data_IF_650670635577
#
_entry.id   IF_650670635577
#
_cell.length_a   1.000
_cell.length_b   1.000
_cell.length_c   1.000
_cell.angle_alpha   90.00
_cell.angle_beta   90.00
_cell.angle_gamma   90.00
#
_symmetry.space_group_name_H-M   'P 1'
#
loop_
_entity.id
_entity.type
_entity.pdbx_description
1 polymer ?
#
# COMPACT_ATOMS: atom_id res chain seq x y z
N UNK A 1 -15.97 9.35 61.15
CA UNK A 1 -15.13 10.10 59.94
C UNK A 1 -14.18 9.71 58.96
N UNK A 2 -14.28 8.52 59.35
CA UNK A 2 -13.27 7.84 58.08
C UNK A 2 -13.62 7.29 56.83
N UNK A 3 -14.92 7.15 56.51
CA UNK A 3 -15.49 6.46 55.84
C UNK A 3 -16.48 7.41 54.36
N UNK A 4 -16.36 9.01 55.15
CA UNK A 4 -16.05 9.94 54.06
C UNK A 4 -15.47 10.02 53.54
N UNK A 5 -13.97 10.04 53.19
CA UNK A 5 -12.98 10.41 52.51
C UNK A 5 -12.59 9.39 51.48
N UNK A 6 -12.86 8.13 51.15
CA UNK A 6 -12.86 7.18 50.48
C UNK A 6 -14.06 7.21 49.29
N UNK A 7 -14.96 7.73 49.58
CA UNK A 7 -15.81 8.27 48.41
C UNK A 7 -15.34 9.92 47.43
N UNK A 8 -14.81 10.44 48.43
CA UNK A 8 -14.10 11.66 47.82
C UNK A 8 -13.60 11.07 46.49
N UNK A 9 -12.28 10.00 46.90
CA UNK A 9 -10.94 9.68 46.11
C UNK A 9 -11.93 8.40 44.84
N UNK A 10 -12.74 8.54 45.18
CA UNK A 10 -13.40 7.42 43.81
C UNK A 10 -14.29 8.59 42.89
N UNK A 11 -14.41 9.57 43.28
CA UNK A 11 -15.51 11.13 42.28
C UNK A 11 -13.84 11.54 41.45
N UNK A 12 -12.75 11.43 41.58
CA UNK A 12 -12.15 12.08 41.24
C UNK A 12 -10.65 11.28 40.04
N UNK A 13 -11.44 10.14 39.62
CA UNK A 13 -10.74 9.18 39.02
C UNK A 13 -11.79 9.06 37.50
N UNK A 14 -12.76 9.51 37.42
CA UNK A 14 -13.15 9.93 36.53
C UNK A 14 -13.34 10.93 35.17
N UNK A 15 -12.33 11.84 35.62
CA UNK A 15 -11.90 12.50 34.19
C UNK A 15 -11.08 11.47 33.48
N UNK A 16 -12.53 10.78 32.49
CA UNK A 16 -11.67 10.26 31.34
C UNK A 16 -11.48 11.29 30.79
N UNK A 17 -10.06 11.32 30.01
CA UNK A 17 -9.97 12.18 29.21
C UNK A 17 -10.59 12.12 27.89
N UNK A 18 -11.60 12.81 27.75
CA UNK A 18 -12.68 12.95 26.77
C UNK A 18 -11.85 13.57 25.60
N UNK A 19 -11.19 12.37 24.50
CA UNK A 19 -10.46 13.05 23.91
C UNK A 19 -11.12 14.23 23.12
N UNK A 20 -10.70 15.50 22.58
CA UNK A 20 -12.04 16.27 22.19
C UNK A 20 -12.14 15.82 20.59
N UNK A 21 -12.90 15.76 20.37
CA UNK A 21 -13.56 15.16 18.90
C UNK A 21 -12.80 15.83 17.66
N UNK A 22 -12.62 17.23 17.90
CA UNK A 22 -12.31 18.06 16.93
C UNK A 22 -11.38 19.37 18.05
N UNK A 23 -10.63 19.91 17.20
CA UNK A 23 -10.00 21.68 17.59
C UNK A 23 -9.62 22.55 16.86
N UNK A 24 -9.57 23.60 16.96
CA UNK A 24 -9.22 24.92 15.95
C UNK A 24 -7.84 24.83 15.42
N UNK A 25 -6.73 24.88 16.48
CA UNK A 25 -5.55 24.68 16.23
C UNK A 25 -4.38 23.56 17.14
N UNK A 26 -3.45 23.36 16.20
CA UNK A 26 -2.60 22.27 16.97
C UNK A 26 -1.73 22.80 17.38
N UNK A 27 -1.51 23.11 19.11
CA UNK A 27 -0.63 24.41 19.46
C UNK A 27 0.88 23.15 20.34
N UNK A 28 0.26 21.74 20.03
CA UNK A 28 1.56 21.02 20.39
C UNK A 28 1.51 19.69 19.80
N UNK A 29 2.77 18.52 19.73
CA UNK A 29 2.59 17.11 18.94
C UNK A 29 1.30 16.68 19.81
N UNK A 30 1.40 16.43 21.19
CA UNK A 30 0.64 15.58 21.99
C UNK A 30 -0.65 15.84 21.17
N UNK A 31 -1.57 16.77 21.52
CA UNK A 31 -2.38 16.99 20.71
C UNK A 31 -2.79 16.64 19.47
N UNK A 32 -1.83 16.87 18.37
CA UNK A 32 -1.79 16.00 17.25
C UNK A 32 -1.71 14.36 17.16
N UNK A 33 -1.33 13.84 17.95
CA UNK A 33 -1.18 12.02 18.51
C UNK A 33 -2.79 12.25 18.62
N UNK A 34 -3.07 13.02 19.57
CA UNK A 34 -4.81 12.35 20.33
C UNK A 34 -5.58 12.30 19.18
N UNK A 35 -5.55 13.04 17.80
CA UNK A 35 -6.42 13.27 16.95
C UNK A 35 -6.29 12.65 16.13
N UNK A 36 -4.84 12.16 16.17
CA UNK A 36 -4.52 11.01 14.61
C UNK A 36 -4.97 10.00 14.67
N UNK A 37 -4.96 9.44 13.42
CA UNK A 37 -5.25 8.10 13.54
C UNK A 37 -5.01 7.70 12.08
N UNK A 38 -5.53 6.27 11.24
CA UNK A 38 -4.26 5.95 10.09
C UNK A 38 -4.10 6.68 8.87
N UNK A 39 -2.99 6.77 8.10
CA UNK A 39 -3.65 7.76 6.89
C UNK A 39 -4.36 7.25 5.92
N UNK A 40 -5.53 7.61 5.26
CA UNK A 40 -6.38 6.84 4.52
C UNK A 40 -6.01 6.00 3.26
N UNK A 41 -4.32 6.00 3.42
CA UNK A 41 -3.40 5.11 2.02
C UNK A 41 -2.76 3.99 3.25
N UNK A 42 -2.67 2.71 3.19
CA UNK A 42 -1.96 1.80 3.61
C UNK A 42 -0.36 1.77 2.80
N UNK A 43 -0.60 2.88 2.19
CA UNK A 43 0.97 2.54 1.56
C UNK A 43 2.27 2.74 2.32
N UNK A 44 2.44 3.43 3.59
CA UNK A 44 3.44 3.74 4.10
C UNK A 44 3.03 3.78 5.75
N UNK A 45 4.11 2.64 6.60
CA UNK A 45 3.91 2.38 7.67
C UNK A 45 4.62 3.47 8.25
N UNK A 46 4.27 3.81 10.05
CA UNK A 46 4.65 4.41 10.61
C UNK A 46 4.45 6.02 10.35
N UNK A 47 3.11 5.93 9.79
CA UNK A 47 2.77 7.42 9.57
C UNK A 47 1.47 7.60 10.45
N UNK A 48 1.11 9.11 10.99
CA UNK A 48 0.38 9.38 11.75
C UNK A 48 -0.47 10.07 11.10
N UNK A 49 -1.61 10.28 10.92
CA UNK A 49 -2.86 11.58 10.02
C UNK A 49 -3.79 11.98 10.56
N UNK A 50 -3.71 13.42 10.93
CA UNK A 50 -5.56 14.22 11.56
C UNK A 50 -6.00 14.56 9.94
N UNK A 51 -7.38 14.57 9.64
CA UNK A 51 -7.76 15.06 8.88
C UNK A 51 -7.88 16.80 8.98
N UNK A 52 -7.87 17.46 8.34
CA UNK A 52 -8.27 18.83 8.71
C UNK A 52 -9.99 19.50 7.70
N UNK A 53 -10.63 20.46 8.09
CA UNK A 53 -11.80 20.82 7.54
C UNK A 53 -11.64 22.16 7.45
N UNK A 54 -11.83 23.09 6.63
CA UNK A 54 -12.18 24.58 6.89
C UNK A 54 -13.36 24.59 5.66
N UNK A 55 -14.27 25.64 6.80
CA UNK A 55 -15.68 25.79 6.37
C UNK A 55 -16.06 26.88 6.03
N UNK A 56 -15.71 27.13 4.84
CA UNK A 56 -15.90 28.59 4.53
C UNK A 56 -16.97 29.83 4.66
N UNK A 57 -18.40 29.13 5.16
CA UNK A 57 -19.48 29.63 5.16
C UNK A 57 -19.47 30.25 6.69
N UNK A 58 -18.71 29.48 7.77
CA UNK A 58 -18.40 29.75 9.12
C UNK A 58 -16.97 30.44 9.52
N UNK A 59 -16.06 30.39 8.09
CA UNK A 59 -14.61 30.69 8.80
C UNK A 59 -13.96 30.00 9.40
N UNK A 60 -14.22 28.82 9.88
CA UNK A 60 -13.40 28.18 11.02
C UNK A 60 -12.49 27.14 10.52
N UNK A 61 -11.31 26.13 11.42
CA UNK A 61 -10.17 25.54 11.00
C UNK A 61 -11.41 23.78 11.68
N UNK A 62 -10.87 23.29 11.53
CA UNK A 62 -11.13 21.85 12.46
C UNK A 62 -10.27 21.10 12.07
N UNK A 63 -9.34 20.47 12.34
CA UNK A 63 -8.67 19.33 12.82
C UNK A 63 -9.91 17.86 13.72
N UNK A 64 -9.08 16.93 12.88
CA UNK A 64 -10.88 16.14 14.10
C UNK A 64 -10.03 14.70 14.02
N UNK A 65 -10.75 14.27 15.56
CA UNK A 65 -10.22 12.76 15.53
C UNK A 65 -10.46 11.86 14.77
N UNK A 66 -9.50 11.48 13.74
CA UNK A 66 -9.40 10.62 12.31
C UNK A 66 -9.11 8.95 13.05
N UNK A 67 -9.38 8.99 14.12
CA UNK A 67 -10.21 7.15 14.53
C UNK A 67 -11.89 7.70 14.71
N UNK A 68 -11.97 8.50 15.23
CA UNK A 68 -13.14 8.66 15.45
C UNK A 68 -14.40 8.73 14.30
N UNK A 69 -13.75 9.76 13.15
CA UNK A 69 -14.49 10.15 11.85
C UNK A 69 -13.10 9.76 10.74
N UNK A 70 -14.12 8.51 10.08
CA UNK A 70 -12.82 7.98 9.12
C UNK A 70 -12.96 8.65 8.00
N UNK A 71 -14.12 9.64 7.38
CA UNK A 71 -14.23 10.38 6.63
C UNK A 71 -14.67 11.65 6.80
N UNK A 72 -13.93 12.82 6.26
CA UNK A 72 -14.33 13.98 5.66
C UNK A 72 -15.66 14.16 6.08
N UNK A 73 -16.25 12.95 5.03
CA UNK A 73 -18.06 13.59 5.18
C UNK A 73 -18.77 13.27 6.43
N UNK A 74 -18.13 12.08 7.09
CA UNK A 74 -18.82 11.99 8.47
C UNK A 74 -18.66 12.90 9.31
N UNK A 75 -17.92 13.43 9.54
CA UNK A 75 -16.98 15.44 10.08
C UNK A 75 -18.39 15.94 10.15
N UNK A 76 -18.33 16.06 8.57
CA UNK A 76 -18.63 17.04 8.06
C UNK A 76 -20.93 16.90 8.42
N UNK A 77 -21.53 15.57 8.31
CA UNK A 77 -22.45 15.60 8.89
C UNK A 77 -22.48 15.61 10.08
N UNK A 78 -22.18 15.23 11.42
CA UNK A 78 -22.23 14.74 12.42
C UNK A 78 -22.21 16.08 13.18
N UNK A 79 -20.68 16.71 12.72
CA UNK A 79 -20.13 17.84 13.90
C UNK A 79 -20.45 19.53 12.74
N UNK A 80 -20.93 19.87 11.55
CA UNK A 80 -21.13 20.58 10.80
C UNK A 80 -22.50 20.93 10.09
N UNK A 81 -23.70 19.77 10.50
CA UNK A 81 -24.43 19.55 10.17
C UNK A 81 -25.03 19.62 8.37
N UNK A 82 -23.74 19.07 7.95
CA UNK A 82 -24.17 18.85 6.17
C UNK A 82 -25.17 17.60 6.00
N UNK A 83 -26.12 18.21 5.45
CA UNK A 83 -27.80 17.21 5.21
C UNK A 83 -27.76 16.46 3.96
N UNK A 84 -26.42 16.39 3.14
CA UNK A 84 -26.69 16.12 1.56
C UNK A 84 -26.15 14.55 1.81
N UNK A 85 -26.48 13.68 0.57
CA UNK A 85 -25.56 13.09 0.82
C UNK A 85 -24.73 12.61 0.12
N UNK A 86 -23.53 11.15 0.52
CA UNK A 86 -21.80 11.28 0.13
C UNK A 86 -21.46 12.01 -1.75
N UNK A 87 -22.12 11.77 -2.03
CA UNK A 87 -22.28 12.08 -3.65
C UNK A 87 -22.43 13.65 -4.00
N UNK A 88 -23.35 13.92 -3.34
CA UNK A 88 -23.09 15.61 -3.56
C UNK A 88 -22.12 15.89 -2.71
N UNK A 89 -21.54 15.97 -2.01
CA UNK A 89 -20.89 16.20 -0.80
C UNK A 89 -19.40 15.86 -1.44
N UNK A 90 -19.01 14.87 -2.29
CA UNK A 90 -17.99 14.81 -3.04
C UNK A 90 -18.04 15.81 -4.52
N UNK A 91 -19.06 16.06 -4.89
CA UNK A 91 -18.99 17.29 -6.57
C UNK A 91 -18.89 18.67 -5.61
N UNK A 92 -19.34 18.84 -4.43
CA UNK A 92 -19.39 19.94 -3.87
C UNK A 92 -17.91 20.07 -3.38
N UNK A 93 -17.42 19.51 -2.92
CA UNK A 93 -16.38 19.52 -1.80
C UNK A 93 -14.81 19.19 -2.91
N UNK A 94 -14.57 18.60 -3.87
CA UNK A 94 -13.44 17.85 -4.58
C UNK A 94 -12.91 18.88 -6.36
N UNK A 95 -14.41 19.08 -6.40
CA UNK A 95 -14.57 19.88 -7.85
C UNK A 95 -13.59 21.13 -8.14
N UNK A 96 -13.16 21.59 -9.09
CA UNK A 96 -12.10 22.69 -10.08
C UNK A 96 -12.50 24.26 -9.61
N UNK A 97 -13.66 24.16 -9.08
CA UNK A 97 -14.18 26.09 -8.83
C UNK A 97 -13.83 26.39 -7.44
N UNK A 98 -14.00 27.85 -7.53
CA UNK A 98 -14.01 28.42 -6.38
C UNK A 98 -14.84 28.10 -5.58
N UNK A 99 -16.01 27.52 -5.72
CA UNK A 99 -17.43 27.57 -5.00
C UNK A 99 -17.36 26.07 -4.58
N UNK A 100 -16.75 26.33 -3.19
CA UNK A 100 -16.60 25.22 -2.21
C UNK A 100 -16.96 25.14 -1.13
N UNK A 101 -17.93 24.17 -0.33
CA UNK A 101 -18.72 24.55 1.05
C UNK A 101 -17.54 24.01 2.12
N UNK A 102 -16.83 23.37 1.58
CA UNK A 102 -15.33 23.00 2.01
C UNK A 102 -14.07 22.59 1.91
N UNK A 103 -13.24 23.04 2.41
CA UNK A 103 -11.65 22.39 2.06
C UNK A 103 -10.60 21.03 2.87
N UNK A 104 -10.84 20.31 1.94
CA UNK A 104 -10.29 18.85 2.89
C UNK A 104 -9.62 18.53 2.39
N UNK A 105 -8.55 18.29 3.82
CA UNK A 105 -7.22 18.15 3.49
C UNK A 105 -6.96 16.36 4.75
N UNK A 106 -5.65 15.96 4.73
CA UNK A 106 -4.86 15.52 5.25
C UNK A 106 -3.80 16.01 5.91
N UNK A 107 -2.90 15.89 6.89
CA UNK A 107 -1.87 16.38 7.39
C UNK A 107 -1.28 14.79 8.12
N UNK A 108 -0.09 14.46 7.76
CA UNK A 108 0.47 13.45 7.68
C UNK A 108 1.54 13.80 8.57
N UNK A 109 2.06 13.15 9.81
CA UNK A 109 3.26 12.79 10.42
C UNK A 109 4.20 11.57 10.18
N UNK A 110 5.53 12.37 10.16
CA UNK A 110 6.31 10.97 9.41
C UNK A 110 7.19 10.60 10.71
N UNK A 111 7.00 10.28 12.00
CA UNK A 111 7.77 9.51 12.64
C UNK A 111 9.21 9.76 12.87
N UNK A 112 9.88 8.79 12.07
CA UNK A 112 11.13 8.99 12.04
C UNK A 112 12.11 9.81 11.57
N UNK A 113 11.78 11.22 11.10
CA UNK A 113 11.89 12.00 10.26
C UNK A 113 11.51 13.07 11.13
N UNK A 114 10.73 13.45 11.67
CA UNK A 114 10.31 14.69 12.33
C UNK A 114 9.61 15.57 11.11
N UNK A 115 9.16 15.10 9.94
CA UNK A 115 8.39 16.03 8.91
C UNK A 115 6.68 15.56 8.75
N UNK A 116 6.62 16.93 8.40
CA UNK A 116 4.68 16.65 8.14
C UNK A 116 4.47 17.08 6.84
N UNK A 117 3.36 16.92 6.82
CA UNK A 117 3.04 16.92 5.08
C UNK A 117 1.34 17.20 5.24
N UNK A 118 1.52 17.98 4.32
CA UNK A 118 -0.48 17.88 4.20
C UNK A 118 -0.67 17.70 2.82
N UNK A 119 -1.73 16.87 2.68
CA UNK A 119 -2.27 16.17 1.46
C UNK A 119 -3.65 16.38 1.04
N UNK A 120 -3.91 16.78 -0.52
CA UNK A 120 -5.60 16.17 -0.74
C UNK A 120 -5.78 15.22 -1.07
N UNK A 121 -6.97 14.45 -1.36
CA UNK A 121 -7.54 13.44 -1.65
C UNK A 121 -7.12 13.31 -3.23
N UNK A 122 -6.71 12.21 -3.92
CA UNK A 122 -6.12 11.98 -5.39
C UNK A 122 -7.11 12.52 -6.22
N UNK A 123 -8.56 12.31 -5.87
CA UNK A 123 -9.41 12.93 -6.85
C UNK A 123 -9.69 14.70 -6.37
N UNK A 124 -9.20 15.23 -5.93
CA UNK A 124 -9.18 16.41 -5.77
C UNK A 124 -9.13 17.35 -6.62
N UNK A 125 -9.80 18.11 -7.15
CA UNK A 125 -9.44 19.01 -8.34
C UNK A 125 -9.09 20.41 -7.72
N UNK A 126 -8.98 20.40 -6.42
CA UNK A 126 -9.13 21.95 -6.19
C UNK A 126 -7.47 22.98 -6.84
N UNK A 127 -8.18 24.25 -7.11
CA UNK A 127 -7.27 25.12 -7.86
C UNK A 127 -5.91 26.01 -6.82
N UNK A 128 -5.18 25.98 -7.15
CA UNK A 128 -4.15 26.52 -6.96
C UNK A 128 -4.13 27.84 -6.27
N UNK A 129 -5.20 28.76 -6.47
CA UNK A 129 -5.37 29.98 -5.14
C UNK A 129 -6.06 29.31 -4.26
N UNK A 130 -7.12 28.35 -3.81
CA UNK A 130 -7.91 27.69 -2.73
C UNK A 130 -6.39 27.13 -2.39
N UNK A 131 -6.02 26.12 -2.92
CA UNK A 131 -4.51 25.36 -2.11
C UNK A 131 -3.85 26.45 -1.76
N UNK A 132 -3.41 27.60 -2.10
CA UNK A 132 -2.69 28.35 -1.45
C UNK A 132 -2.93 28.71 -0.17
N UNK A 133 -4.00 29.33 -0.35
CA UNK A 133 -5.16 29.89 0.73
C UNK A 133 -5.24 28.69 1.94
N UNK A 134 -5.78 27.45 1.57
CA UNK A 134 -5.94 26.17 2.71
C UNK A 134 -4.70 26.10 3.53
N UNK A 135 -3.62 25.82 2.58
CA UNK A 135 -2.33 25.89 3.24
C UNK A 135 -1.97 26.78 4.06
N UNK A 136 -2.14 28.25 4.17
CA UNK A 136 -1.87 29.16 4.73
C UNK A 136 -2.60 29.33 6.20
N UNK A 137 -3.62 29.30 5.79
CA UNK A 137 -4.45 28.92 7.12
C UNK A 137 -4.46 27.73 8.07
N UNK A 138 -4.22 26.49 7.69
CA UNK A 138 -3.56 25.36 8.07
C UNK A 138 -2.68 25.63 8.99
N UNK A 139 -1.04 26.77 8.25
CA UNK A 139 -0.33 26.72 8.36
C UNK A 139 -0.10 27.90 9.94
N UNK A 140 -1.10 28.26 9.82
CA UNK A 140 -1.29 29.72 11.21
C UNK A 140 -1.75 29.12 12.26
N UNK A 141 -1.92 27.33 11.95
CA UNK A 141 -3.30 27.17 12.79
C UNK A 141 -2.86 25.91 13.82
N UNK A 142 -1.15 25.74 13.25
CA UNK A 142 -0.54 24.79 13.86
C UNK A 142 0.91 25.08 14.64
N UNK A 143 1.54 24.45 15.49
CA UNK A 143 2.80 24.68 16.04
C UNK A 143 4.32 23.54 15.29
N UNK A 144 3.96 23.00 14.05
CA UNK A 144 5.15 22.33 13.38
C UNK A 144 4.98 23.44 11.99
N UNK A 145 4.51 24.59 12.27
CA UNK A 145 4.23 25.42 10.62
C UNK A 145 5.79 25.81 9.96
N UNK A 146 7.05 25.62 10.77
CA UNK A 146 8.10 25.93 9.80
C UNK A 146 8.63 24.76 9.31
N UNK A 147 7.83 23.66 9.30
CA UNK A 147 8.47 22.30 9.01
C UNK A 147 7.31 21.54 7.91
N UNK A 148 5.81 22.36 7.83
CA UNK A 148 4.62 21.98 7.09
C UNK A 148 5.21 22.39 5.37
N UNK A 149 4.85 20.87 4.87
CA UNK A 149 5.16 21.18 3.50
C UNK A 149 3.88 20.25 2.61
N UNK A 150 3.72 21.11 1.29
CA UNK A 150 2.39 20.69 1.05
C UNK A 150 2.80 19.11 -0.12
N UNK A 151 2.43 18.00 -0.40
CA UNK A 151 2.58 16.70 -1.17
C UNK A 151 1.83 16.83 -2.32
N UNK A 152 2.77 16.68 -3.36
CA UNK A 152 2.06 16.70 -4.99
C UNK A 152 2.20 15.10 -4.96
N UNK A 153 0.67 14.67 -4.73
CA UNK A 153 0.46 13.62 -5.05
C UNK A 153 -0.31 12.98 -6.00
N UNK A 154 -0.90 14.21 -6.93
CA UNK A 154 -1.59 13.51 -7.90
C UNK A 154 -1.17 14.52 -9.22
N UNK A 155 -1.50 14.11 -10.62
CA UNK A 155 -1.25 15.03 -11.72
C UNK A 155 -1.20 15.91 -11.87
N UNK A 156 -2.77 16.45 -11.31
CA UNK A 156 -3.38 17.63 -11.27
C UNK A 156 -2.61 18.59 -10.15
N UNK A 157 -2.03 18.16 -8.92
CA UNK A 157 -1.39 19.34 -8.04
C UNK A 157 0.37 19.00 -8.54
N UNK A 158 0.92 18.45 -9.41
CA UNK A 158 1.77 18.46 -9.95
C UNK A 158 2.16 19.40 -11.09
N UNK A 159 1.47 19.18 -11.91
CA UNK A 159 0.75 20.39 -13.03
C UNK A 159 0.47 21.70 -12.45
N UNK A 160 0.02 22.10 -11.89
CA UNK A 160 0.02 23.28 -10.76
C UNK A 160 1.39 23.76 -10.09
N UNK A 161 1.77 22.93 -10.00
CA UNK A 161 3.40 23.46 -9.49
C UNK A 161 4.62 23.84 -10.34
N UNK A 162 4.06 22.99 -11.24
CA UNK A 162 5.16 22.88 -12.49
C UNK A 162 5.13 24.23 -13.65
N UNK A 163 3.50 24.57 -13.33
CA UNK A 163 3.23 26.30 -13.76
C UNK A 163 3.56 27.34 -12.40
N UNK A 164 4.22 26.48 -11.87
CA UNK A 164 4.43 27.96 -10.47
C UNK A 164 3.11 28.42 -9.75
N UNK A 165 1.86 28.12 -10.08
CA UNK A 165 1.06 28.43 -9.41
C UNK A 165 1.21 28.33 -7.81
N UNK A 166 1.40 27.39 -7.15
CA UNK A 166 1.53 27.33 -6.11
C UNK A 166 2.87 27.94 -5.41
N UNK A 167 2.66 28.44 -4.56
CA UNK A 167 2.92 29.33 -3.66
C UNK A 167 3.46 29.22 -2.10
N UNK A 168 3.34 27.99 -1.98
CA UNK A 168 3.83 27.31 -0.62
C UNK A 168 5.02 26.22 -0.64
N UNK A 169 5.64 25.65 0.26
CA UNK A 169 6.62 24.68 0.40
C UNK A 169 6.00 23.64 -0.11
N UNK A 170 6.49 22.76 -1.20
CA UNK A 170 6.44 21.35 -1.79
C UNK A 170 7.21 20.16 -1.73
N UNK A 171 6.56 18.99 -2.04
CA UNK A 171 7.33 17.80 -1.78
C UNK A 171 6.82 16.58 -2.83
N UNK A 172 7.71 16.32 -3.25
CA UNK A 172 7.25 14.86 -4.05
C UNK A 172 7.09 13.77 -3.42
N UNK A 173 6.85 12.47 -3.78
CA UNK A 173 6.37 11.13 -3.60
C UNK A 173 8.11 10.63 -2.85
N UNK A 174 9.25 11.10 -3.51
CA UNK A 174 10.55 10.68 -3.24
C UNK A 174 11.30 11.48 -1.67
N UNK A 175 10.14 12.31 -1.57
CA UNK A 175 10.86 12.49 0.21
C UNK A 175 9.96 12.28 1.02
N UNK A 176 9.01 11.53 0.68
CA UNK A 176 8.17 10.77 1.27
C UNK A 176 9.04 8.89 1.44
N UNK A 177 8.92 8.76 0.88
CA UNK A 177 10.02 7.42 0.44
C UNK A 177 11.06 7.52 1.05
N UNK A 178 11.98 8.39 1.08
CA UNK A 178 13.46 8.25 1.53
C UNK A 178 13.83 8.66 3.10
N UNK A 179 12.02 8.89 3.32
CA UNK A 179 12.14 8.90 5.18
C UNK A 179 11.23 7.95 5.02
N UNK A 180 10.99 7.42 5.18
CA UNK A 180 10.19 5.55 5.53
C UNK A 180 11.55 4.29 5.75
N UNK A 181 11.49 4.35 6.66
CA UNK A 181 12.48 3.19 6.83
C UNK A 181 12.01 1.64 7.00
N UNK A 182 10.76 1.70 7.62
CA UNK A 182 10.02 0.45 7.49
C UNK A 182 8.56 0.35 6.62
N UNK A 183 8.10 -0.75 5.92
CA UNK A 183 6.77 -1.02 5.74
C UNK A 183 6.54 -2.64 5.82
N UNK A 184 5.44 -2.71 6.12
CA UNK A 184 4.53 -3.38 6.09
C UNK A 184 4.09 -4.33 4.68
N UNK A 185 4.05 -5.62 4.17
CA UNK A 185 3.61 -6.12 2.91
C UNK A 185 2.70 -6.98 3.09
N UNK A 186 2.99 -8.15 4.27
CA UNK A 186 2.54 -9.11 4.27
C UNK A 186 2.23 -9.59 5.79
N UNK A 187 0.87 -9.23 6.39
CA UNK A 187 0.78 -9.59 7.58
C UNK A 187 0.46 -10.72 8.26
N UNK A 188 1.28 -11.53 8.43
CA UNK A 188 1.64 -13.10 9.04
C UNK A 188 2.23 -13.27 9.70
N UNK A 189 2.43 -15.03 9.85
CA UNK A 189 3.58 -15.48 10.74
C UNK A 189 3.97 -16.35 10.37
N UNK A 190 5.21 -16.84 10.41
CA UNK A 190 6.08 -18.29 9.80
C UNK A 190 7.25 -18.61 10.63
N UNK A 191 7.91 -19.80 10.18
CA UNK A 191 9.17 -20.32 11.68
C UNK A 191 9.83 -20.87 10.02
N UNK A 192 11.42 -20.71 10.33
CA UNK A 192 12.18 -20.86 9.64
C UNK A 192 13.61 -20.78 9.82
N UNK A 193 14.51 -21.24 9.07
CA UNK A 193 16.06 -20.46 9.91
C UNK A 193 16.30 -19.46 8.95
N UNK A 194 16.82 -18.61 9.80
CA UNK A 194 17.09 -17.20 9.85
C UNK A 194 18.39 -17.25 8.24
N UNK A 195 18.00 -16.77 7.57
CA UNK A 195 19.29 -16.51 6.52
C UNK A 195 19.79 -15.16 5.90
N UNK A 196 20.54 -14.82 5.60
CA UNK A 196 20.96 -13.24 4.69
C UNK A 196 21.68 -13.21 3.45
N UNK A 197 21.28 -12.85 2.91
CA UNK A 197 22.04 -12.85 1.04
C UNK A 197 22.15 -11.37 0.74
N UNK A 198 23.77 -11.49 0.44
CA UNK A 198 23.69 -10.12 -0.23
C UNK A 198 23.71 -9.78 -2.14
N UNK A 199 22.67 -9.48 -2.50
CA UNK A 199 21.93 -9.53 -3.85
C UNK A 199 22.90 -8.78 -4.58
N UNK A 200 23.13 -7.51 -3.91
CA UNK A 200 23.88 -6.23 -4.72
C UNK A 200 24.85 -6.66 -5.07
N UNK A 201 26.04 -7.39 -3.97
CA UNK A 201 26.91 -7.79 -4.37
C UNK A 201 27.31 -9.36 -5.58
N UNK A 202 26.17 -9.38 -5.67
CA UNK A 202 25.76 -10.93 -6.78
C UNK A 202 26.50 -12.26 -6.04
N UNK A 203 26.01 -12.25 -4.85
CA UNK A 203 26.49 -13.71 -4.51
C UNK A 203 25.75 -14.79 -4.82
N UNK A 204 26.28 -16.19 -4.84
CA UNK A 204 25.31 -17.43 -4.69
C UNK A 204 23.85 -17.06 -3.88
N UNK A 205 22.88 -16.61 -4.87
CA UNK A 205 21.39 -16.65 -4.10
C UNK A 205 20.91 -17.76 -4.21
N UNK A 206 20.97 -18.85 -3.52
CA UNK A 206 20.36 -20.16 -3.58
C UNK A 206 19.41 -20.50 -2.45
N UNK A 207 18.43 -19.40 -1.71
CA UNK A 207 17.83 -19.80 -0.30
C UNK A 207 16.79 -21.17 -0.53
N UNK A 208 16.25 -21.69 0.96
CA UNK A 208 16.10 -22.81 0.79
C UNK A 208 14.18 -22.68 1.39
N UNK A 209 13.74 -23.58 1.07
CA UNK A 209 11.88 -23.67 1.23
C UNK A 209 11.96 -23.76 2.70
N UNK A 210 12.74 -23.57 4.28
CA UNK A 210 12.42 -23.78 5.05
C UNK A 210 12.92 -22.48 5.72
N UNK A 211 13.84 -21.61 4.65
CA UNK A 211 14.51 -19.90 5.23
C UNK A 211 13.52 -18.95 5.42
N UNK A 212 14.14 -17.93 6.77
CA UNK A 212 13.19 -16.84 6.00
C UNK A 212 14.84 -16.04 6.21
N UNK A 213 13.97 -14.90 5.07
CA UNK A 213 15.44 -14.40 4.24
C UNK A 213 15.67 -12.98 4.75
N UNK A 214 16.52 -12.57 4.29
CA UNK A 214 17.07 -10.93 4.85
C UNK A 214 17.53 -10.97 3.55
N UNK A 215 17.44 -9.86 2.75
CA UNK A 215 17.74 -9.22 1.30
C UNK A 215 17.88 -7.75 1.34
N UNK A 216 18.72 -7.47 0.32
CA UNK A 216 18.89 -6.03 0.39
C UNK A 216 18.67 -5.54 -1.40
N UNK A 217 17.89 -6.18 -2.20
CA UNK A 217 17.34 -5.76 -3.03
C UNK A 217 16.12 -6.95 -3.67
N UNK A 218 15.36 -6.70 -4.39
CA UNK A 218 14.21 -7.23 -4.75
C UNK A 218 14.48 -8.21 -5.89
N UNK A 219 14.79 -9.63 -5.84
CA UNK A 219 15.56 -10.68 -6.58
C UNK A 219 14.81 -10.74 -8.11
N UNK A 220 15.77 -10.83 -9.17
CA UNK A 220 14.71 -10.97 -10.63
C UNK A 220 14.15 -12.63 -10.36
N UNK A 221 14.48 -13.41 -9.68
CA UNK A 221 13.35 -14.40 -9.25
C UNK A 221 13.27 -14.84 -7.38
N UNK A 222 11.85 -15.03 -7.61
CA UNK A 222 11.24 -15.01 -6.43
C UNK A 222 11.39 -16.24 -5.82
N UNK A 223 11.96 -16.39 -4.34
CA UNK A 223 12.76 -17.56 -3.95
C UNK A 223 11.39 -18.65 -3.28
N UNK A 224 11.24 -19.92 -3.25
CA UNK A 224 10.25 -20.26 -2.41
C UNK A 224 10.86 -20.37 -1.42
N UNK A 225 10.49 -19.26 0.12
CA UNK A 225 10.74 -19.11 1.12
C UNK A 225 10.05 -19.28 2.43
N UNK A 226 10.02 -19.11 3.58
CA UNK A 226 8.84 -18.69 4.37
C UNK A 226 8.61 -17.25 5.08
N UNK A 227 9.67 -16.43 4.63
CA UNK A 227 9.15 -15.57 5.17
C UNK A 227 10.82 -14.59 4.57
N UNK A 228 10.12 -13.07 4.52
CA UNK A 228 11.03 -11.86 3.85
C UNK A 228 11.37 -11.05 4.65
N UNK A 229 12.34 -10.61 4.90
CA UNK A 229 12.50 -8.80 5.36
C UNK A 229 13.79 -8.35 4.53
N UNK A 230 13.61 -7.15 3.87
CA UNK A 230 14.13 -6.85 2.58
C UNK A 230 14.30 -5.40 3.25
N UNK A 231 15.59 -4.31 2.97
CA UNK A 231 16.04 -3.26 3.17
C UNK A 231 15.52 -2.03 2.09
N UNK A 232 14.86 -2.74 0.83
CA UNK A 232 13.99 -2.07 -0.43
C UNK A 232 12.68 -2.14 -0.59
N UNK A 233 12.35 -0.58 -0.66
CA UNK A 233 10.86 -0.38 0.12
C UNK A 233 9.68 -0.78 -1.53
N UNK A 234 8.91 -1.33 -1.22
CA UNK A 234 7.94 -1.81 -2.66
C UNK A 234 7.10 -0.96 -2.94
N UNK A 235 6.57 -1.29 -4.20
CA UNK A 235 5.52 -0.56 -4.53
C UNK A 235 4.41 -1.31 -4.70
N UNK A 236 3.07 -0.84 -4.60
CA UNK A 236 1.78 -2.43 -4.30
C UNK A 236 1.72 -3.38 -4.89
N UNK A 237 1.81 -2.71 -6.41
CA UNK A 237 1.69 -3.85 -7.79
C UNK A 237 3.31 -4.13 -8.29
N UNK A 238 4.00 -4.64 -6.89
CA UNK A 238 5.82 -4.93 -7.11
C UNK A 238 5.14 -6.74 -7.31
N UNK A 239 6.67 -7.58 -8.29
CA UNK A 239 6.17 -8.88 -7.76
C UNK A 239 6.44 -9.66 -6.66
N UNK A 240 6.93 -8.97 -5.73
CA UNK A 240 7.63 -9.05 -4.03
C UNK A 240 5.95 -9.35 -3.72
N UNK A 241 5.18 -8.24 -3.67
CA UNK A 241 3.83 -8.11 -2.63
C UNK A 241 2.98 -9.14 -3.40
N UNK A 242 2.49 -8.70 -4.79
CA UNK A 242 1.62 -10.04 -5.55
C UNK A 242 2.16 -11.30 -4.84
N UNK A 243 2.88 -11.89 -4.37
CA UNK A 243 3.94 -13.32 -4.47
C UNK A 243 3.91 -13.47 -3.13
N UNK A 244 4.09 -12.26 -1.99
CA UNK A 244 3.72 -12.38 -0.63
C UNK A 244 2.18 -12.61 0.16
N UNK A 245 1.61 -12.16 -0.74
CA UNK A 245 -0.10 -12.00 -0.81
C UNK A 245 -0.76 -13.44 -1.29
N UNK A 246 -0.29 -13.69 -2.82
CA UNK A 246 -0.66 -15.04 -3.04
C UNK A 246 0.28 -16.70 -2.26
N UNK A 247 1.05 -16.54 -1.52
CA UNK A 247 1.84 -17.57 -1.03
C UNK A 247 1.40 -16.96 0.39
N UNK A 248 0.72 -16.30 1.01
CA UNK A 248 0.29 -15.96 2.35
C UNK A 248 1.70 -16.05 3.22
N UNK A 249 3.08 -15.68 2.73
CA UNK A 249 4.12 -15.47 3.74
C UNK A 249 4.67 -14.06 4.51
N UNK A 250 4.94 -14.05 5.69
CA UNK A 250 4.89 -12.96 6.24
C UNK A 250 6.32 -12.17 5.18
N UNK A 251 6.25 -10.89 5.03
CA UNK A 251 7.15 -9.71 3.88
C UNK A 251 7.23 -8.56 4.94
N UNK A 252 8.40 -8.06 5.08
CA UNK A 252 8.65 -6.29 5.90
C UNK A 252 9.36 -5.96 4.91
N UNK A 253 9.50 -4.79 5.11
CA UNK A 253 10.81 -3.70 4.71
C UNK A 253 11.01 -3.24 5.68
N UNK A 254 12.02 -3.36 5.78
CA UNK A 254 13.29 -3.15 6.92
C UNK A 254 14.85 -2.40 6.21
N UNK A 255 14.76 -1.35 5.88
CA UNK A 255 16.31 -0.34 5.95
C UNK A 255 17.33 -0.99 6.21
N UNK A 256 17.11 -0.94 7.56
CA UNK A 256 18.48 -0.78 9.01
C UNK A 256 18.13 -2.22 9.23
N UNK A 257 17.68 -3.51 8.44
CA UNK A 257 17.39 -4.65 9.33
C UNK A 257 18.77 -5.47 9.46
N UNK A 258 19.74 -4.92 8.17
CA UNK A 258 21.29 -5.20 8.41
C UNK A 258 21.88 -4.80 9.52
N UNK A 259 21.61 -3.44 9.98
CA UNK A 259 22.65 -3.16 11.33
C UNK A 259 22.07 -3.57 12.55
N UNK A 260 20.94 -4.38 12.50
CA UNK A 260 20.48 -4.44 13.64
C UNK A 260 20.94 -5.42 14.34
N UNK A 261 21.85 -5.41 15.48
CA UNK A 261 22.54 -6.62 16.39
C UNK A 261 21.79 -7.84 16.79
N UNK A 262 20.47 -7.34 17.09
CA UNK A 262 19.47 -8.44 17.77
C UNK A 262 18.81 -9.30 16.82
N UNK A 263 18.99 -8.56 15.45
CA UNK A 263 18.90 -9.92 14.57
C UNK A 263 19.84 -10.80 13.57
N UNK A 264 21.03 -9.87 13.95
CA UNK A 264 22.03 -10.47 13.60
C UNK A 264 22.80 -11.74 14.13
N UNK A 265 22.44 -11.43 15.42
CA UNK A 265 22.55 -12.63 17.00
C UNK A 265 21.77 -13.95 16.36
N UNK A 266 20.59 -13.47 15.60
CA UNK A 266 19.64 -14.98 15.42
C UNK A 266 19.96 -15.68 13.93
N UNK A 267 20.81 -15.40 13.41
CA UNK A 267 21.40 -15.47 11.93
C UNK A 267 21.88 -17.13 12.13
N UNK A 268 21.43 -17.97 11.04
CA UNK A 268 21.55 -19.49 11.24
C UNK A 268 20.62 -20.21 12.18
N UNK A 269 19.82 -19.47 12.77
CA UNK A 269 18.81 -20.16 14.23
C UNK A 269 17.60 -20.50 13.68
N UNK A 270 16.94 -21.00 13.82
CA UNK A 270 15.20 -21.47 13.77
C UNK A 270 14.65 -20.30 14.80
N UNK A 271 14.03 -19.31 13.65
CA UNK A 271 13.07 -17.99 14.35
C UNK A 271 11.51 -18.29 13.87
N UNK A 272 11.03 -17.35 14.42
CA UNK A 272 9.71 -17.09 13.98
C UNK A 272 9.55 -15.73 13.62
N UNK A 273 9.13 -15.47 12.20
CA UNK A 273 8.46 -14.33 12.02
C UNK A 273 7.26 -13.70 12.21
N UNK A 274 6.95 -12.93 12.94
CA UNK A 274 5.32 -12.48 12.77
C UNK A 274 5.63 -10.70 12.35
N UNK A 275 4.86 -10.45 11.21
CA UNK A 275 4.71 -9.07 10.65
C UNK A 275 3.66 -8.64 11.12
N UNK A 276 3.78 -7.09 11.54
CA UNK A 276 2.28 -6.46 11.38
C UNK A 276 2.24 -5.03 10.96
N UNK A 277 0.83 -4.45 10.95
CA UNK A 277 0.68 -3.35 9.63
C UNK A 277 1.81 -2.46 10.39
N UNK A 278 2.52 -2.11 11.39
CA UNK A 278 3.58 -1.32 11.68
C UNK A 278 5.06 -1.48 12.59
N UNK A 279 4.86 -3.08 12.51
CA UNK A 279 6.33 -3.54 12.91
C UNK A 279 6.31 -5.04 12.53
N UNK A 280 7.40 -5.38 13.06
CA UNK A 280 7.83 -7.25 13.07
C UNK A 280 7.97 -7.58 14.47
N UNK A 281 8.32 -8.45 14.75
CA UNK A 281 8.81 -9.39 15.71
C UNK A 281 9.92 -10.43 15.25
N UNK A 282 10.96 -10.94 15.59
CA UNK A 282 11.71 -11.93 14.77
C UNK A 282 12.45 -12.03 16.44
N UNK A 283 11.95 -13.63 16.65
CA UNK A 283 12.56 -14.29 17.80
C UNK A 283 13.34 -15.72 17.72
N UNK A 284 14.32 -16.13 18.56
CA UNK A 284 14.70 -17.43 18.81
C UNK A 284 13.15 -18.20 18.45
N UNK A 285 12.63 -19.68 17.93
CA UNK A 285 11.74 -20.13 18.16
C UNK A 285 12.16 -21.74 18.21
N UNK A 286 11.61 -22.64 19.47
CA UNK A 286 11.92 -23.92 19.45
C UNK A 286 10.89 -24.93 18.59
N UNK A 287 9.61 -24.48 18.01
CA UNK A 287 8.70 -24.88 17.83
C UNK A 287 8.99 -25.83 16.25
N UNK A 288 8.61 -27.01 15.88
CA UNK A 288 8.99 -27.05 14.59
C UNK A 288 8.99 -26.66 13.05
N UNK A 289 9.80 -26.39 11.94
CA UNK A 289 9.56 -25.78 10.95
C UNK A 289 8.33 -26.33 10.67
N UNK A 290 6.71 -26.05 10.40
CA UNK A 290 5.71 -26.78 9.07
C UNK A 290 6.74 -27.70 8.22
N UNK A 291 6.43 -28.72 7.74
CA UNK A 291 6.40 -29.29 6.73
C UNK A 291 5.29 -28.62 5.46
N UNK A 292 5.70 -28.11 4.44
CA UNK A 292 5.22 -27.73 3.25
C UNK A 292 4.62 -28.45 2.51
N UNK A 293 3.21 -29.04 2.50
CA UNK A 293 2.52 -29.99 1.54
C UNK A 293 3.04 -29.82 0.71
N UNK A 294 3.35 -30.73 -0.60
CA UNK A 294 4.06 -30.72 -1.59
C UNK A 294 2.69 -30.32 -2.66
N UNK A 295 3.16 -28.94 -2.84
CA UNK A 295 1.77 -28.85 -4.15
C UNK A 295 1.62 -29.29 -5.09
N UNK A 296 0.63 -30.22 -5.61
CA UNK A 296 0.30 -31.14 -6.46
C UNK A 296 0.90 -30.50 -7.95
N UNK A 297 1.56 -30.71 -8.34
CA UNK A 297 2.09 -30.29 -9.37
C UNK A 297 0.80 -29.96 -10.50
N UNK A 298 0.74 -28.79 -11.01
CA UNK A 298 -0.68 -28.28 -12.30
C UNK A 298 0.56 -28.86 -13.12
N UNK A 299 -0.39 -29.66 -13.64
CA UNK A 299 -0.15 -30.30 -15.05
C UNK A 299 -1.03 -29.54 -16.43
N UNK A 300 -0.57 -28.31 -16.57
CA UNK A 300 -0.96 -27.15 -17.95
C UNK A 300 -1.63 -28.44 -19.14
N UNK A 301 -3.00 -28.10 -19.65
CA UNK A 301 -2.57 -28.86 -21.23
C UNK A 301 -2.46 -27.73 -21.67
N UNK A 302 -2.17 -28.57 -22.87
CA UNK A 302 -1.72 -27.78 -24.08
C UNK A 302 -2.19 -27.66 -25.22
N UNK A 303 -3.02 -27.54 -26.09
CA UNK A 303 -3.65 -28.04 -27.19
C UNK A 303 -3.76 -26.87 -28.33
N UNK A 304 -3.24 -28.08 -29.55
CA UNK A 304 -2.32 -27.18 -30.63
C UNK A 304 -3.81 -27.22 -31.75
N UNK A 305 -4.76 -27.83 -31.78
CA UNK A 305 -6.11 -28.02 -32.21
C UNK A 305 -6.56 -26.90 -32.94
N UNK A 306 -6.43 -25.68 -32.40
CA UNK A 306 -7.05 -24.17 -32.46
C UNK A 306 -5.87 -23.71 -33.42
N UNK A 307 -6.37 -23.40 -34.91
CA UNK A 307 -5.23 -22.75 -35.51
C UNK A 307 -5.20 -21.12 -36.51
N UNK A 308 -7.23 -20.85 -36.03
CA UNK A 308 -7.61 -19.43 -36.26
C UNK A 308 -6.99 -19.03 -35.28
N UNK A 309 -7.46 -17.17 -35.33
CA UNK A 309 -7.06 -16.29 -34.59
C UNK A 309 -8.37 -16.29 -33.70
N UNK A 310 -8.77 -16.15 -32.88
CA UNK A 310 -9.62 -16.48 -31.54
C UNK A 310 -9.85 -15.26 -31.44
N UNK A 311 -11.27 -14.55 -31.70
CA UNK A 311 -12.04 -13.40 -31.88
C UNK A 311 -12.50 -13.36 -30.40
N UNK A 312 -11.81 -12.34 -29.23
CA UNK A 312 -12.19 -12.33 -27.87
C UNK A 312 -13.29 -11.31 -27.36
N UNK A 313 -14.08 -10.62 -28.66
CA UNK A 313 -15.61 -10.21 -28.77
C UNK A 313 -16.36 -11.43 -28.88
N UNK A 314 -16.43 -12.69 -29.45
CA UNK A 314 -17.19 -13.99 -29.01
C UNK A 314 -17.18 -14.50 -28.13
N UNK A 315 -18.53 -15.13 -27.88
CA UNK A 315 -18.43 -15.87 -26.98
C UNK A 315 -17.49 -17.02 -26.45
N UNK A 316 -16.63 -16.76 -25.44
CA UNK A 316 -15.42 -17.54 -24.68
C UNK A 316 -15.92 -18.67 -24.07
N UNK A 317 -15.62 -19.73 -24.59
CA UNK A 317 -15.80 -21.06 -23.99
C UNK A 317 -14.62 -20.99 -22.79
N UNK A 318 -14.62 -22.04 -21.74
CA UNK A 318 -13.39 -22.18 -20.75
C UNK A 318 -12.58 -23.42 -21.02
N UNK A 319 -12.82 -24.02 -21.87
CA UNK A 319 -11.63 -25.14 -22.45
C UNK A 319 -10.86 -24.41 -23.23
N UNK A 320 -11.12 -22.83 -23.88
CA UNK A 320 -10.28 -22.58 -24.90
C UNK A 320 -8.98 -22.06 -24.00
N UNK A 321 -9.27 -22.08 -23.02
CA UNK A 321 -7.64 -21.76 -21.98
C UNK A 321 -6.32 -22.93 -22.01
N UNK A 322 -6.27 -23.57 -22.22
CA UNK A 322 -5.74 -24.98 -22.92
C UNK A 322 -4.66 -24.62 -24.44
N UNK A 323 -5.57 -23.49 -25.12
CA UNK A 323 -5.36 -23.19 -26.48
C UNK A 323 -4.69 -21.66 -26.49
N UNK A 324 -5.38 -20.92 -25.98
CA UNK A 324 -5.20 -19.21 -25.93
C UNK A 324 -4.30 -18.79 -24.87
N UNK A 325 -4.53 -19.54 -23.32
CA UNK A 325 -4.23 -19.43 -22.02
C UNK A 325 -4.77 -18.22 -21.35
N UNK A 326 -4.62 -18.18 -20.13
CA UNK A 326 -5.39 -17.81 -19.12
C UNK A 326 -5.90 -16.28 -19.52
N UNK A 327 -5.11 -15.50 -19.50
CA UNK A 327 -4.93 -14.29 -19.93
C UNK A 327 -6.20 -13.79 -21.04
N UNK A 328 -6.16 -14.50 -22.13
CA UNK A 328 -6.95 -14.13 -23.02
C UNK A 328 -8.35 -14.50 -22.66
N UNK A 329 -8.35 -15.83 -22.05
CA UNK A 329 -9.76 -16.26 -21.98
C UNK A 329 -10.43 -15.21 -20.81
N UNK A 330 -9.34 -14.78 -19.96
CA UNK A 330 -10.05 -14.09 -18.86
C UNK A 330 -10.66 -12.57 -19.63
N UNK A 331 -9.69 -12.43 -20.65
CA UNK A 331 -9.81 -10.73 -21.02
C UNK A 331 -11.38 -11.21 -21.76
N UNK A 332 -11.64 -12.38 -22.41
CA UNK A 332 -12.90 -12.60 -23.03
C UNK A 332 -13.83 -12.90 -22.55
N UNK A 333 -13.83 -13.84 -21.36
CA UNK A 333 -14.91 -13.20 -19.90
C UNK A 333 -15.13 -12.48 -19.82
N UNK A 334 -14.49 -10.79 -19.43
CA UNK A 334 -14.58 -9.92 -19.25
C UNK A 334 -15.13 -9.12 -20.02
N UNK A 335 -15.04 -9.32 -21.09
CA UNK A 335 -15.79 -8.42 -22.33
C UNK A 335 -17.24 -9.14 -22.76
N UNK A 336 -17.70 -10.47 -22.34
CA UNK A 336 -19.10 -10.77 -22.07
C UNK A 336 -19.83 -10.26 -20.80
N UNK A 337 -19.08 -10.35 -19.55
CA UNK A 337 -19.60 -9.17 -18.76
C UNK A 337 -19.76 -8.24 -18.86
N UNK A 338 -18.76 -6.97 -19.54
CA UNK A 338 -18.89 -5.82 -20.38
C UNK A 338 -20.47 -6.21 -21.11
N UNK A 339 -20.20 -6.89 -22.06
CA UNK A 339 -22.11 -6.71 -22.95
C UNK A 339 -23.30 -6.90 -21.85
N UNK A 340 -23.28 -7.83 -20.26
CA UNK A 340 -24.32 -7.71 -19.97
C UNK A 340 -24.66 -6.01 -18.99
N UNK A 341 -23.52 -5.80 -18.44
CA UNK A 341 -23.29 -4.95 -17.65
C UNK A 341 -23.36 -3.69 -17.99
N UNK A 342 -22.58 -3.31 -18.71
CA UNK A 342 -22.22 -1.88 -19.74
C UNK A 342 -22.36 -0.63 -18.81
N UNK A 343 -21.08 -1.05 -17.69
CA UNK A 343 -20.99 -0.24 -16.82
C UNK A 343 -19.34 0.42 -16.85
N UNK A 344 -18.51 -0.24 -17.86
CA UNK A 344 -17.30 -0.47 -18.32
C UNK A 344 -16.83 -0.88 -19.47
N UNK A 345 -15.72 -0.41 -19.85
CA UNK A 345 -15.44 -0.83 -21.21
C UNK A 345 -14.27 -1.24 -20.85
N UNK A 346 -13.80 -2.37 -21.86
CA UNK A 346 -12.41 -3.17 -22.43
C UNK A 346 -11.37 -2.50 -23.83
N UNK A 347 -10.68 -3.41 -23.78
CA UNK A 347 -10.24 -2.65 -25.35
C UNK A 347 -10.77 -3.38 -26.27
N UNK A 348 -10.88 -2.99 -27.79
CA UNK A 348 -11.89 -2.89 -28.95
C UNK A 348 -11.10 -3.77 -29.56
N UNK A 349 -11.57 -4.80 -30.55
CA UNK A 349 -10.92 -5.84 -31.44
C UNK A 349 -9.86 -6.35 -30.70
N UNK A 350 -10.00 -7.31 -29.65
CA UNK A 350 -9.55 -7.93 -28.94
C UNK A 350 -9.22 -9.85 -29.18
N UNK A 351 -8.25 -9.85 -29.78
CA UNK A 351 -8.19 -11.59 -30.42
C UNK A 351 -7.04 -12.11 -29.36
N UNK A 352 -6.92 -13.41 -29.64
CA UNK A 352 -5.77 -14.17 -28.75
C UNK A 352 -5.43 -15.15 -29.98
N UNK A 353 -4.39 -15.49 -30.19
CA UNK A 353 -3.32 -15.73 -30.82
C UNK A 353 -3.20 -17.59 -29.93
N UNK A 354 -3.63 -17.89 -31.01
CA UNK A 354 -3.40 -19.77 -30.68
C UNK A 354 -1.75 -20.44 -30.24
N UNK A 355 -1.74 -21.17 -28.78
CA UNK A 355 -0.44 -21.78 -28.95
C UNK A 355 -0.04 -22.44 -29.98
N UNK A 356 -0.66 -22.99 -31.01
CA UNK A 356 -0.26 -23.06 -32.62
C UNK A 356 0.95 -22.70 -32.94
N UNK A 357 0.52 -21.44 -33.17
CA UNK A 357 1.32 -20.60 -33.57
C UNK A 357 2.47 -20.29 -32.81
N UNK A 358 2.92 -20.42 -31.58
CA UNK A 358 4.16 -20.26 -30.21
C UNK A 358 4.77 -21.70 -30.81
N UNK A 359 4.02 -22.48 -31.22
CA UNK A 359 4.95 -24.25 -30.98
C UNK A 359 5.37 -24.03 -32.35
N UNK A 360 4.61 -23.91 -33.17
CA UNK A 360 5.22 -23.70 -34.85
C UNK A 360 6.47 -23.03 -34.87
N UNK A 361 6.47 -21.63 -34.51
CA UNK A 361 7.95 -21.06 -34.14
C UNK A 361 8.70 -21.13 -33.07
N UNK A 362 8.51 -22.05 -32.16
CA UNK A 362 9.88 -22.53 -31.88
C UNK A 362 10.57 -23.83 -32.79
N UNK A 363 9.59 -24.87 -33.44
CA UNK A 363 9.68 -25.85 -34.28
C UNK A 363 10.75 -25.19 -35.35
N UNK A 364 10.23 -24.42 -36.21
CA UNK A 364 10.72 -23.70 -37.04
C UNK A 364 12.08 -23.23 -36.94
N UNK A 365 11.88 -22.55 -35.52
CA UNK A 365 13.46 -22.08 -35.70
C UNK A 365 14.58 -22.96 -34.38
N UNK A 366 14.03 -24.23 -34.38
CA UNK A 366 14.81 -25.02 -33.79
C UNK A 366 15.30 -24.41 -32.20
N UNK A 367 14.16 -23.75 -31.52
CA UNK A 367 14.34 -22.88 -30.29
C UNK A 367 14.16 -24.15 -29.00
N UNK A 368 13.84 -25.57 -29.14
CA UNK A 368 13.47 -26.63 -28.13
C UNK A 368 14.60 -26.76 -27.26
N UNK A 369 15.57 -26.42 -27.85
CA UNK A 369 17.25 -26.90 -26.83
C UNK A 369 17.54 -25.67 -26.02
N UNK A 370 17.18 -24.61 -26.84
CA UNK A 370 17.87 -23.53 -25.78
C UNK A 370 16.26 -23.24 -24.95
N UNK A 371 15.66 -23.55 -24.78
CA UNK A 371 14.27 -23.86 -23.69
C UNK A 371 14.38 -24.84 -23.28
N UNK A 372 14.98 -25.85 -23.44
CA UNK A 372 15.11 -26.73 -22.47
C UNK A 372 16.41 -26.70 -21.68
N UNK A 373 17.53 -26.06 -22.22
CA UNK A 373 18.62 -25.33 -21.42
C UNK A 373 17.97 -24.12 -20.80
N UNK A 374 17.09 -23.93 -20.71
CA UNK A 374 16.67 -22.90 -19.52
C UNK A 374 15.94 -23.11 -18.53
N UNK A 375 15.02 -24.70 -18.61
CA UNK A 375 14.30 -25.55 -17.86
C UNK A 375 15.24 -25.90 -17.04
N UNK A 376 16.81 -26.63 -17.51
CA UNK A 376 18.09 -27.56 -16.86
C UNK A 376 18.44 -26.47 -15.76
N UNK A 377 18.83 -25.15 -16.33
CA UNK A 377 19.38 -23.99 -15.36
C UNK A 377 18.06 -23.72 -14.02
N UNK A 378 17.02 -24.06 -14.55
CA UNK A 378 15.93 -23.60 -13.42
C UNK A 378 16.15 -25.21 -12.59
N UNK A 379 16.57 -26.58 -12.81
CA UNK A 379 16.60 -27.65 -11.90
C UNK A 379 18.49 -27.60 -11.20
N UNK A 380 19.22 -27.27 -11.99
CA UNK A 380 20.64 -26.94 -11.06
C UNK A 380 20.55 -25.98 -10.44
N UNK A 381 19.52 -24.99 -9.93
CA UNK A 381 19.24 -24.57 -8.82
C UNK A 381 18.34 -25.02 -7.50
N UNK A 382 17.72 -26.11 -8.21
CA UNK A 382 17.00 -26.70 -6.88
C UNK A 382 17.78 -28.04 -6.49
N UNK A 383 18.54 -28.65 -6.46
CA UNK A 383 20.06 -29.75 -6.49
C UNK A 383 20.44 -28.81 -5.59
#
# INVERSE_FOLDING_TARGET
>A
MKNILVFLFLTFSLLSYSQDNYVHSITKKQQFLNLSGKPLTDKFTNMKSVKVVYDYGAKKMYFFNSTRYTYHYDFCVQVLGYSQEIGEFNKESYNPTNKRTYLLANINYLEDSDDWVMELAASDEMNAGLINFFFNEVNKNVFFKDKLKFYLNSPHVIGLNSKKALKIPTVFSDFIFKRITEQSIENTSSIGILKKYDLQKKEDFNPKADEIIIINTTPEFIPTVRGIIITELQTPLSHLVLLAKNRNIPVYVDTKVWEKQSINNLLGKKVELITKENSYSLKASQRPIPSKKAVKEIILKRDLSVTDLVDLETVTPLNIVNSIGSKATNLGLLKQIQKELKVYKTPEYAFAIPFYYFDQHIKDNHFQDKINALYCMRFLKIL
#
